data_IF_002127001875
#
_entry.id   IF_002127001875
#
_cell.length_a   1.000
_cell.length_b   1.000
_cell.length_c   1.000
_cell.angle_alpha   90.00
_cell.angle_beta   90.00
_cell.angle_gamma   90.00
#
_symmetry.space_group_name_H-M   'P 1'
#
loop_
_entity.id
_entity.type
_entity.pdbx_description
1 polymer ?
#
# COMPACT_ATOMS: atom_id res chain seq x y z
N UNK A 1 -2.07 59.64 -42.63
CA UNK A 1 -2.43 61.19 -41.79
C UNK A 1 -3.77 60.96 -41.32
N UNK A 2 -3.75 61.71 -40.11
CA UNK A 2 -4.63 61.88 -38.94
C UNK A 2 -5.46 60.34 -38.28
N UNK A 3 -6.27 60.77 -37.30
CA UNK A 3 -6.49 61.33 -36.36
C UNK A 3 -6.86 61.03 -35.05
N UNK A 4 -6.50 61.51 -33.76
CA UNK A 4 -6.32 61.27 -32.10
C UNK A 4 -8.14 60.88 -31.62
N UNK A 5 -8.22 60.39 -30.40
CA UNK A 5 -9.53 60.46 -30.23
C UNK A 5 -9.66 60.14 -28.45
N UNK A 6 -9.29 60.44 -27.48
CA UNK A 6 -9.82 60.01 -26.18
C UNK A 6 -11.12 59.74 -25.42
N UNK A 7 -11.95 59.42 -25.00
CA UNK A 7 -12.83 59.79 -23.64
C UNK A 7 -12.91 59.02 -22.74
N UNK A 8 -12.80 59.39 -21.81
CA UNK A 8 -13.23 59.06 -20.42
C UNK A 8 -14.50 59.78 -19.56
N UNK A 9 -15.08 58.36 -18.81
CA UNK A 9 -16.05 58.60 -18.00
C UNK A 9 -15.80 57.40 -17.36
N UNK A 10 -16.39 57.05 -15.84
CA UNK A 10 -16.90 56.97 -14.68
C UNK A 10 -17.18 55.76 -14.46
N UNK A 11 -17.41 55.38 -13.20
CA UNK A 11 -18.33 55.46 -11.82
C UNK A 11 -17.25 55.06 -10.53
N UNK A 12 -17.58 55.53 -9.53
CA UNK A 12 -16.79 55.83 -8.48
C UNK A 12 -17.42 55.99 -7.33
N UNK A 13 -17.30 55.62 -6.07
CA UNK A 13 -18.16 55.87 -4.69
C UNK A 13 -19.01 53.86 -4.66
N UNK A 14 -19.50 53.95 -3.76
CA UNK A 14 -18.55 53.36 -2.12
C UNK A 14 -18.03 52.27 -2.02
N UNK A 15 -17.56 51.83 -1.03
CA UNK A 15 -17.05 52.67 0.32
C UNK A 15 -15.59 52.14 0.66
N UNK A 16 -15.44 52.18 2.29
CA UNK A 16 -13.81 52.21 2.08
C UNK A 16 -13.80 51.29 3.67
N UNK A 17 -12.35 50.61 4.07
CA UNK A 17 -12.14 49.69 5.46
C UNK A 17 -13.01 48.58 4.86
N UNK A 18 -11.75 47.39 5.12
CA UNK A 18 -10.81 47.04 6.01
C UNK A 18 -9.57 46.06 4.82
N UNK A 19 -8.92 47.03 4.57
CA UNK A 19 -7.01 45.93 4.10
C UNK A 19 -6.28 46.88 4.42
N UNK A 20 -5.89 45.30 5.79
CA UNK A 20 -4.38 45.33 6.26
C UNK A 20 -3.95 43.85 6.20
N UNK A 21 -3.06 43.54 6.02
CA UNK A 21 -2.39 42.04 6.12
C UNK A 21 -2.67 40.67 5.20
N UNK A 22 -2.64 40.96 3.96
CA UNK A 22 -2.21 40.50 3.17
C UNK A 22 -1.07 40.33 2.39
N UNK A 23 0.25 41.23 2.83
CA UNK A 23 1.11 41.30 1.29
C UNK A 23 1.84 39.83 1.16
N UNK A 24 1.25 39.00 -0.21
CA UNK A 24 1.79 37.79 -0.34
C UNK A 24 1.46 37.40 -1.65
N UNK A 25 0.58 37.86 -2.42
CA UNK A 25 -0.51 37.45 -3.84
C UNK A 25 0.47 38.06 -5.12
N UNK A 26 0.35 39.00 -5.11
CA UNK A 26 0.91 40.21 -5.65
C UNK A 26 1.91 39.49 -6.69
N UNK A 27 2.95 38.98 -6.51
CA UNK A 27 4.11 38.95 -7.39
C UNK A 27 4.14 37.67 -8.33
N UNK A 28 3.01 36.68 -8.26
CA UNK A 28 3.00 35.28 -9.15
C UNK A 28 2.03 35.91 -10.08
N UNK A 29 1.38 36.62 -10.64
CA UNK A 29 0.42 37.00 -12.09
C UNK A 29 1.45 37.57 -12.98
N UNK A 30 1.90 38.49 -12.50
CA UNK A 30 2.62 39.09 -13.94
C UNK A 30 4.30 37.90 -14.29
N UNK A 31 3.99 36.63 -14.07
CA UNK A 31 5.22 36.13 -14.80
C UNK A 31 4.63 34.92 -15.60
N UNK A 32 3.75 34.93 -16.01
CA UNK A 32 2.90 34.01 -16.81
C UNK A 32 2.42 34.48 -18.06
N UNK A 33 2.70 35.39 -18.59
CA UNK A 33 2.04 36.15 -19.98
C UNK A 33 3.18 35.99 -21.09
N UNK A 34 4.00 35.74 -20.42
CA UNK A 34 5.08 35.79 -21.24
C UNK A 34 5.62 34.68 -22.39
N UNK A 35 4.85 33.26 -22.26
CA UNK A 35 5.47 32.19 -22.58
C UNK A 35 4.34 31.38 -23.45
N UNK A 36 3.16 31.76 -23.86
CA UNK A 36 2.37 31.28 -24.75
C UNK A 36 2.45 31.94 -26.00
N UNK A 37 3.33 31.83 -26.86
CA UNK A 37 2.59 31.55 -28.84
C UNK A 37 3.46 30.25 -28.96
N UNK A 38 2.09 29.46 -29.45
CA UNK A 38 1.98 28.23 -30.30
C UNK A 38 0.74 27.55 -30.58
N UNK A 39 -0.06 27.60 -30.72
CA UNK A 39 -0.98 25.59 -31.22
C UNK A 39 -1.63 25.00 -29.89
N UNK A 40 -3.05 25.35 -29.90
CA UNK A 40 -3.79 24.05 -29.21
C UNK A 40 -4.03 23.81 -28.02
N UNK A 41 -4.57 24.31 -27.11
CA UNK A 41 -5.44 24.14 -26.11
C UNK A 41 -6.36 25.51 -25.79
N UNK A 42 -7.50 25.12 -25.60
CA UNK A 42 -8.98 26.46 -25.68
C UNK A 42 -9.77 25.71 -25.06
N UNK A 43 -10.22 24.27 -25.28
CA UNK A 43 -11.15 23.40 -24.51
C UNK A 43 -11.20 23.19 -22.98
N UNK A 44 -9.94 23.42 -22.59
CA UNK A 44 -9.57 23.06 -21.36
C UNK A 44 -9.58 24.13 -19.87
N UNK A 45 -9.54 25.36 -20.57
CA UNK A 45 -9.12 26.78 -19.71
C UNK A 45 -10.76 27.29 -19.54
N UNK A 46 -11.75 26.53 -20.49
CA UNK A 46 -13.03 27.04 -19.81
C UNK A 46 -13.69 26.14 -18.84
N UNK A 47 -13.36 25.30 -18.55
CA UNK A 47 -13.77 24.50 -17.44
C UNK A 47 -13.38 24.43 -15.86
N UNK A 48 -11.98 25.22 -16.31
CA UNK A 48 -11.09 25.74 -14.58
C UNK A 48 -12.24 26.48 -14.42
N UNK A 49 -12.23 27.19 -15.23
CA UNK A 49 -13.25 29.17 -14.45
C UNK A 49 -14.76 28.89 -13.93
N UNK A 50 -15.22 27.66 -14.74
CA UNK A 50 -16.55 27.38 -13.69
C UNK A 50 -16.66 26.59 -12.88
N UNK A 51 -15.26 25.62 -12.40
CA UNK A 51 -15.16 24.79 -11.01
C UNK A 51 -14.68 25.90 -10.11
N UNK A 52 -14.17 26.89 -10.60
CA UNK A 52 -13.88 27.81 -9.55
C UNK A 52 -14.84 29.06 -8.89
N UNK A 53 -15.54 29.33 -10.17
CA UNK A 53 -16.88 30.24 -9.84
C UNK A 53 -18.07 29.68 -9.20
N UNK A 54 -18.12 27.98 -9.44
CA UNK A 54 -18.58 27.46 -8.30
C UNK A 54 -18.19 27.06 -7.02
N UNK A 55 -16.99 26.28 -6.81
CA UNK A 55 -16.61 26.43 -5.49
C UNK A 55 -16.87 27.79 -4.34
N UNK A 56 -16.53 29.38 -5.18
CA UNK A 56 -16.83 30.48 -4.27
C UNK A 56 -18.24 30.52 -3.89
N UNK A 57 -19.10 30.21 -4.94
CA UNK A 57 -20.82 30.10 -4.17
C UNK A 57 -21.18 28.81 -3.13
N UNK A 58 -20.51 27.88 -3.24
CA UNK A 58 -20.68 27.26 -2.30
C UNK A 58 -20.24 27.30 -0.89
N UNK A 59 -19.00 28.26 -0.57
CA UNK A 59 -18.64 28.66 0.90
C UNK A 59 -19.39 29.35 1.34
N UNK A 60 -20.03 30.48 0.58
CA UNK A 60 -20.93 31.56 0.94
C UNK A 60 -21.87 31.04 1.34
N UNK A 61 -22.28 29.78 0.97
CA UNK A 61 -23.67 29.51 1.29
C UNK A 61 -23.80 28.80 3.01
N UNK A 62 -22.22 27.97 2.87
CA UNK A 62 -21.96 27.50 4.33
C UNK A 62 -21.90 28.34 5.66
N UNK A 63 -21.19 29.96 5.22
CA UNK A 63 -21.53 30.22 5.90
C UNK A 63 -22.51 31.03 6.69
N UNK A 64 -23.49 30.70 5.99
CA UNK A 64 -25.13 31.61 6.36
C UNK A 64 -26.39 31.05 6.78
N UNK A 65 -25.97 29.87 7.21
CA UNK A 65 -27.14 29.04 8.02
C UNK A 65 -28.36 28.58 7.68
N UNK A 66 -28.50 28.79 6.41
CA UNK A 66 -30.26 28.35 5.98
C UNK A 66 -29.93 27.07 5.12
N UNK A 67 -30.85 26.00 5.65
CA UNK A 67 -32.14 25.25 5.15
C UNK A 67 -31.22 23.74 3.99
N UNK A 68 -30.94 22.29 4.58
CA UNK A 68 -30.84 21.56 3.66
C UNK A 68 -30.97 21.71 1.99
N UNK A 69 -30.35 21.40 0.81
CA UNK A 69 -30.44 21.16 -0.28
C UNK A 69 -30.11 19.72 -0.93
N UNK A 70 -31.20 18.64 -1.47
CA UNK A 70 -30.75 17.58 -1.89
C UNK A 70 -29.16 17.45 -3.23
N UNK A 71 -28.25 16.69 -2.96
CA UNK A 71 -26.98 16.56 -4.25
C UNK A 71 -27.74 15.89 -5.31
N UNK A 72 -28.31 16.07 -6.53
CA UNK A 72 -28.47 15.93 -7.80
C UNK A 72 -26.67 15.62 -8.45
N UNK A 73 -26.39 14.78 -8.64
CA UNK A 73 -25.42 14.32 -9.35
C UNK A 73 -25.41 14.05 -11.24
N UNK A 74 -25.20 15.12 -12.09
CA UNK A 74 -25.14 14.73 -13.91
C UNK A 74 -24.24 14.10 -13.82
N UNK A 75 -24.36 12.65 -14.83
CA UNK A 75 -23.93 12.52 -16.01
C UNK A 75 -23.95 13.13 -16.98
N UNK A 76 -22.23 13.79 -18.03
CA UNK A 76 -22.31 14.07 -19.12
C UNK A 76 -21.46 12.99 -19.59
N UNK A 77 -22.45 12.56 -20.66
CA UNK A 77 -21.81 11.81 -21.54
C UNK A 77 -21.60 12.14 -23.58
N UNK A 78 -20.15 12.52 -23.49
CA UNK A 78 -20.06 13.15 -24.96
C UNK A 78 -20.38 12.13 -26.39
N UNK A 79 -20.83 11.93 -26.80
CA UNK A 79 -21.05 11.09 -28.02
C UNK A 79 -20.09 11.99 -28.75
N UNK A 80 -19.67 10.78 -29.63
CA UNK A 80 -18.45 11.31 -31.36
C UNK A 80 -19.57 10.32 -32.02
N UNK A 81 -20.06 10.66 -33.28
CA UNK A 81 -20.28 10.19 -33.83
C UNK A 81 -19.49 9.81 -35.16
N UNK A 82 -19.22 9.15 -36.00
CA UNK A 82 -17.78 8.38 -37.03
C UNK A 82 -18.39 7.34 -37.62
N UNK A 83 -19.50 7.31 -38.57
CA UNK A 83 -19.43 5.83 -39.11
C UNK A 83 -18.44 5.60 -40.30
N UNK A 84 -18.74 4.40 -40.39
CA UNK A 84 -18.68 3.31 -41.90
C UNK A 84 -19.08 2.37 -42.00
N UNK A 85 -19.05 2.45 -43.69
CA UNK A 85 -20.00 1.39 -44.25
C UNK A 85 -19.52 0.01 -43.75
N UNK A 86 -20.16 -0.81 -43.74
CA UNK A 86 -20.50 -2.13 -44.03
C UNK A 86 -21.15 -3.15 -45.01
N UNK A 87 -20.40 -3.74 -46.28
CA UNK A 87 -21.68 -4.59 -46.87
C UNK A 87 -22.75 -5.23 -47.27
N UNK A 88 -23.85 -5.37 -48.48
CA UNK A 88 -24.11 -6.10 -48.85
C UNK A 88 -24.67 -7.17 -48.08
N UNK A 89 -25.97 -7.97 -48.43
CA UNK A 89 -26.64 -9.15 -48.60
C UNK A 89 -27.28 -10.42 -47.93
N UNK A 90 -28.49 -10.52 -47.13
CA UNK A 90 -29.00 -11.85 -48.10
C UNK A 90 -29.53 -12.42 -47.18
N UNK A 91 -31.27 -12.75 -47.37
CA UNK A 91 -31.90 -13.86 -46.97
C UNK A 91 -32.29 -14.40 -45.37
N UNK A 92 -33.26 -15.30 -45.48
CA UNK A 92 -34.73 -15.20 -45.41
C UNK A 92 -35.50 -16.45 -44.61
N UNK A 93 -36.31 -15.93 -44.71
CA UNK A 93 -37.73 -17.45 -43.65
C UNK A 93 -37.76 -16.63 -42.50
N UNK A 94 -39.53 -16.54 -42.18
CA UNK A 94 -40.70 -17.41 -42.25
C UNK A 94 -41.09 -18.06 -41.12
N UNK A 95 -42.10 -18.03 -39.92
CA UNK A 95 -42.26 -19.07 -39.33
C UNK A 95 -43.88 -17.66 -38.57
N UNK A 96 -44.62 -18.00 -38.77
CA UNK A 96 -45.79 -17.45 -37.94
C UNK A 96 -47.18 -18.14 -37.28
N UNK A 97 -47.92 -17.69 -36.24
CA UNK A 97 -48.53 -18.03 -35.42
C UNK A 97 -49.29 -17.61 -34.29
N UNK A 98 -50.24 -17.09 -34.63
CA UNK A 98 -51.30 -16.60 -34.07
C UNK A 98 -51.35 -16.11 -32.90
N UNK A 99 -51.56 -14.83 -32.23
CA UNK A 99 -52.78 -14.05 -31.59
C UNK A 99 -53.14 -14.70 -30.16
N UNK A 100 -52.95 -14.11 -28.74
CA UNK A 100 -53.98 -13.67 -28.47
C UNK A 100 -53.81 -12.16 -27.88
N UNK A 101 -54.66 -11.58 -27.85
CA UNK A 101 -54.48 -9.97 -27.63
C UNK A 101 -55.30 -9.91 -25.95
N UNK A 102 -54.09 -9.16 -25.13
CA UNK A 102 -54.72 -8.82 -24.06
C UNK A 102 -54.07 -7.58 -23.75
N UNK A 103 -54.72 -6.60 -23.05
CA UNK A 103 -54.35 -5.61 -23.06
C UNK A 103 -53.03 -4.94 -22.10
N UNK A 104 -52.71 -3.92 -22.99
CA UNK A 104 -51.08 -2.88 -22.50
C UNK A 104 -51.19 -2.89 -21.04
N UNK A 105 -49.94 -3.21 -20.44
CA UNK A 105 -48.82 -2.71 -19.20
C UNK A 105 -47.55 -3.22 -19.29
N UNK A 106 -47.43 -2.94 -20.43
CA UNK A 106 -45.93 -3.64 -20.77
C UNK A 106 -44.42 -2.92 -20.30
N UNK A 107 -43.57 -3.38 -20.08
CA UNK A 107 -42.25 -3.39 -20.10
C UNK A 107 -41.48 -4.12 -19.19
N UNK A 108 -41.74 -5.13 -18.76
CA UNK A 108 -40.49 -6.28 -17.76
C UNK A 108 -38.98 -6.38 -18.73
N UNK A 109 -38.35 -5.68 -18.66
CA UNK A 109 -37.26 -6.07 -19.40
C UNK A 109 -36.38 -7.19 -18.73
N UNK A 110 -36.18 -7.84 -19.01
CA UNK A 110 -35.39 -8.74 -18.55
C UNK A 110 -34.49 -8.50 -19.75
N UNK A 111 -33.18 -7.97 -18.99
CA UNK A 111 -31.79 -7.41 -19.67
C UNK A 111 -30.96 -8.53 -19.18
N UNK A 112 -30.43 -9.55 -19.71
CA UNK A 112 -29.16 -10.36 -19.30
C UNK A 112 -27.96 -9.39 -19.33
N UNK A 113 -27.28 -9.19 -17.98
CA UNK A 113 -26.37 -8.20 -17.45
C UNK A 113 -25.08 -9.29 -18.42
N UNK A 114 -24.61 -9.56 -19.34
CA UNK A 114 -22.94 -10.00 -19.72
C UNK A 114 -21.80 -8.83 -18.62
N UNK A 115 -21.60 -9.78 -18.04
CA UNK A 115 -20.39 -8.96 -17.36
C UNK A 115 -19.25 -8.42 -18.09
N UNK A 116 -19.01 -7.16 -18.05
CA UNK A 116 -17.63 -6.77 -18.42
C UNK A 116 -17.17 -5.81 -17.32
N UNK A 117 -16.62 -6.81 -15.94
CA UNK A 117 -16.22 -6.43 -15.28
C UNK A 117 -14.50 -5.70 -14.71
N UNK A 118 -14.23 -4.61 -15.41
CA UNK A 118 -13.02 -3.99 -15.72
C UNK A 118 -12.16 -3.73 -13.69
N UNK A 119 -12.19 -4.86 -13.15
CA UNK A 119 -12.09 -5.55 -11.97
C UNK A 119 -10.26 -4.17 -11.64
N UNK A 120 -10.54 -2.94 -10.95
CA UNK A 120 -9.57 -2.54 -10.04
C UNK A 120 -9.88 -3.15 -8.67
N UNK A 121 -9.02 -4.67 -8.99
CA UNK A 121 -9.04 -4.96 -7.32
C UNK A 121 -8.35 -4.37 -6.40
N UNK A 122 -8.91 -3.61 -5.63
CA UNK A 122 -8.84 -3.63 -4.48
C UNK A 122 -9.62 -3.56 -3.25
N UNK A 123 -9.46 -4.79 -2.52
CA UNK A 123 -10.29 -5.78 -1.84
C UNK A 123 -11.53 -4.64 -0.79
N UNK A 124 -12.78 -4.77 -1.55
CA UNK A 124 -13.64 -3.94 -0.66
C UNK A 124 -14.70 -5.34 -0.22
N UNK A 125 -14.88 -5.44 0.97
CA UNK A 125 -15.78 -6.48 1.99
C UNK A 125 -17.13 -5.64 1.89
N UNK A 126 -18.07 -6.54 0.77
CA UNK A 126 -19.26 -6.40 0.47
C UNK A 126 -19.84 -6.37 2.01
N UNK A 127 -20.36 -5.24 3.13
CA UNK A 127 -20.65 -5.55 3.93
C UNK A 127 -22.07 -4.28 4.34
N UNK A 128 -23.20 -4.55 3.39
CA UNK A 128 -24.47 -4.20 3.71
C UNK A 128 -25.13 -4.99 4.19
N UNK A 129 -25.25 -5.17 5.19
CA UNK A 129 -26.05 -5.79 6.71
C UNK A 129 -26.00 -4.99 7.97
N UNK A 130 -26.97 -4.70 7.96
CA UNK A 130 -27.76 -3.64 9.07
C UNK A 130 -26.37 -3.76 10.05
N UNK A 131 -25.66 -2.67 10.85
CA UNK A 131 -25.29 -2.59 12.36
C UNK A 131 -26.37 -1.44 12.30
N UNK A 132 -27.90 -1.92 13.35
CA UNK A 132 -27.32 -2.32 14.63
C UNK A 132 -26.20 -1.96 15.60
N UNK A 133 -26.84 -1.79 16.92
CA UNK A 133 -25.68 -0.53 18.00
C UNK A 133 -24.61 -1.98 18.00
N UNK A 134 -22.95 -1.34 17.82
CA UNK A 134 -22.00 -2.30 18.21
C UNK A 134 -22.05 -2.35 19.51
N UNK A 135 -21.50 -3.80 19.62
CA UNK A 135 -21.19 -4.87 20.51
C UNK A 135 -20.87 -4.19 21.88
N UNK A 136 -21.93 -4.29 23.26
CA UNK A 136 -22.03 -2.87 24.37
C UNK A 136 -20.46 -2.13 24.61
N UNK A 137 -20.70 -0.90 23.89
CA UNK A 137 -18.79 -0.53 23.99
C UNK A 137 -18.79 0.02 25.42
N UNK A 138 -19.26 0.18 26.42
CA UNK A 138 -19.37 0.33 27.54
C UNK A 138 -18.88 -0.85 28.71
N UNK A 139 -19.00 -1.95 28.50
CA UNK A 139 -18.78 -3.01 28.56
C UNK A 139 -17.47 -3.33 28.35
N UNK A 140 -16.99 -3.08 26.92
CA UNK A 140 -15.48 -3.04 26.42
C UNK A 140 -14.93 -2.62 26.70
N UNK A 141 -14.91 -1.26 27.34
CA UNK A 141 -14.57 -0.17 27.94
C UNK A 141 -13.75 -0.65 29.99
N UNK A 142 -15.22 -1.20 30.54
CA UNK A 142 -15.02 -1.75 31.50
C UNK A 142 -13.68 -2.87 31.36
N UNK A 143 -13.41 -3.54 30.60
CA UNK A 143 -12.71 -4.73 29.95
C UNK A 143 -11.67 -4.30 29.95
N UNK A 144 -11.54 -3.15 29.70
CA UNK A 144 -10.03 -1.90 29.08
C UNK A 144 -9.75 -1.34 31.22
N UNK A 145 -10.43 -1.23 31.49
CA UNK A 145 -10.29 -0.71 33.08
C UNK A 145 -10.15 -1.18 33.51
N UNK A 146 -10.07 -2.51 33.57
CA UNK A 146 -9.75 -3.79 34.73
C UNK A 146 -8.44 -4.07 33.95
N UNK A 147 -8.15 -4.07 32.95
CA UNK A 147 -6.63 -4.73 32.54
C UNK A 147 -5.71 -3.34 33.26
N UNK A 148 -6.16 -2.46 33.00
CA UNK A 148 -5.57 -0.89 33.55
C UNK A 148 -5.76 -0.28 35.09
N UNK A 149 -6.43 -1.78 35.64
CA UNK A 149 -6.60 -1.41 37.31
C UNK A 149 -7.47 -0.04 37.65
N UNK A 150 -8.08 0.26 36.86
CA UNK A 150 -8.98 1.47 37.12
C UNK A 150 -10.56 1.40 37.55
N UNK A 151 -11.28 2.29 37.66
CA UNK A 151 -12.58 1.95 38.13
C UNK A 151 -13.12 1.50 36.71
N UNK A 152 -14.23 0.64 37.09
CA UNK A 152 -14.75 0.39 35.89
C UNK A 152 -16.28 0.74 35.56
N UNK A 153 -15.86 2.12 35.07
CA UNK A 153 -17.38 3.00 34.93
C UNK A 153 -17.81 2.52 33.81
N UNK A 154 -17.51 1.81 32.86
CA UNK A 154 -17.86 1.59 31.34
C UNK A 154 -17.99 3.18 30.82
N UNK A 155 -17.42 3.68 31.15
CA UNK A 155 -17.32 5.49 30.57
C UNK A 155 -15.85 5.85 30.15
N UNK A 156 -15.25 6.31 29.18
CA UNK A 156 -13.83 6.55 28.86
C UNK A 156 -13.97 7.71 29.51
N UNK A 157 -13.32 7.82 31.12
CA UNK A 157 -13.00 9.15 31.34
C UNK A 157 -11.65 9.48 31.57
N UNK A 158 -11.33 10.57 32.10
CA UNK A 158 -10.03 10.93 33.07
C UNK A 158 -9.10 10.13 33.11
N UNK A 159 -9.64 9.35 34.46
CA UNK A 159 -8.89 8.18 35.17
C UNK A 159 -8.28 7.02 33.71
N UNK A 160 -9.06 6.82 32.80
CA UNK A 160 -8.88 5.30 32.18
C UNK A 160 -8.06 6.19 30.78
N UNK A 161 -8.33 7.58 30.58
CA UNK A 161 -7.07 8.25 29.19
C UNK A 161 -5.74 8.44 30.18
N UNK A 162 -5.87 8.36 31.62
CA UNK A 162 -4.18 8.89 31.94
C UNK A 162 -3.59 7.13 32.09
N UNK A 163 -4.25 6.63 32.90
CA UNK A 163 -3.53 5.12 32.75
C UNK A 163 -2.98 5.10 31.24
N UNK A 164 -4.04 4.76 30.27
CA UNK A 164 -3.72 4.75 29.20
C UNK A 164 -2.00 5.80 28.43
N UNK A 165 -2.42 6.84 29.23
CA UNK A 165 -1.19 7.83 28.54
C UNK A 165 -0.21 7.41 29.09
N UNK A 166 0.17 6.67 30.16
CA UNK A 166 0.79 6.08 31.11
C UNK A 166 1.73 4.72 30.40
N UNK A 167 0.84 3.56 30.20
CA UNK A 167 0.83 2.79 29.67
C UNK A 167 1.80 2.88 28.47
N UNK A 168 1.51 3.98 27.49
CA UNK A 168 1.63 4.61 25.96
C UNK A 168 3.58 5.46 26.22
N UNK A 169 3.51 5.79 27.51
CA UNK A 169 4.23 7.03 27.50
C UNK A 169 4.59 8.00 27.01
N UNK A 170 3.30 8.59 26.42
CA UNK A 170 2.96 9.65 25.85
C UNK A 170 2.16 11.04 26.75
N UNK A 171 3.04 11.97 26.36
CA UNK A 171 2.07 12.95 27.06
C UNK A 171 0.80 13.96 26.44
N UNK A 172 -0.26 13.72 27.03
CA UNK A 172 -1.52 13.93 26.38
C UNK A 172 -2.32 15.47 26.89
N UNK A 173 -0.96 16.22 27.64
CA UNK A 173 -1.87 17.24 27.81
C UNK A 173 -2.54 17.05 29.14
N UNK A 174 -3.64 17.87 29.48
CA UNK A 174 -4.09 17.64 30.88
C UNK A 174 -6.07 17.72 30.94
N UNK A 175 -6.87 17.84 29.47
CA UNK A 175 -7.72 17.60 29.58
C UNK A 175 -8.25 16.31 28.44
N UNK A 176 -9.69 15.84 28.83
CA UNK A 176 -9.71 14.53 28.72
C UNK A 176 -10.05 14.99 26.76
N UNK A 177 -10.33 15.65 26.49
CA UNK A 177 -10.04 15.53 24.84
C UNK A 177 -8.66 15.40 24.17
N UNK A 178 -7.49 16.27 25.23
CA UNK A 178 -6.42 16.32 24.78
C UNK A 178 -5.69 14.55 24.76
N UNK A 179 -5.96 14.68 25.50
CA UNK A 179 -5.54 13.01 26.37
C UNK A 179 -6.45 12.01 25.08
N UNK A 180 -7.17 11.84 25.15
CA UNK A 180 -8.24 10.91 23.85
C UNK A 180 -7.58 11.21 22.62
N UNK A 181 -6.98 12.31 21.89
CA UNK A 181 -6.31 12.50 20.83
C UNK A 181 -5.09 11.89 20.45
N UNK A 182 -4.14 12.47 21.45
CA UNK A 182 -3.13 11.77 21.84
C UNK A 182 -2.94 10.43 22.06
N UNK A 183 -3.61 9.70 22.50
CA UNK A 183 -4.32 7.78 22.70
C UNK A 183 -4.27 8.02 21.40
N UNK A 184 -5.33 8.43 20.79
CA UNK A 184 -5.63 8.10 19.37
C UNK A 184 -4.42 8.22 17.97
N UNK A 185 -3.64 8.69 18.24
CA UNK A 185 -2.54 8.87 17.24
C UNK A 185 -1.90 7.69 18.09
N UNK A 186 -1.20 7.79 18.96
CA UNK A 186 -0.04 6.66 19.68
C UNK A 186 -1.10 5.20 19.03
N UNK A 187 -2.42 4.99 18.71
CA UNK A 187 -2.65 3.96 18.67
C UNK A 187 -2.94 3.58 16.93
N UNK A 188 -2.46 4.78 16.47
CA UNK A 188 -3.06 4.52 15.11
C UNK A 188 -4.48 5.53 14.40
N UNK A 189 -5.33 5.98 14.93
CA UNK A 189 -6.40 6.24 14.28
C UNK A 189 -6.90 7.88 14.50
N UNK A 190 -7.48 8.31 13.76
CA UNK A 190 -8.19 9.37 13.56
C UNK A 190 -8.34 9.97 14.93
N UNK A 191 -7.22 11.25 15.02
CA UNK A 191 -7.89 11.69 16.50
C UNK A 191 -8.60 12.94 16.27
N UNK A 192 -9.83 12.92 16.50
CA UNK A 192 -11.44 13.08 16.66
C UNK A 192 -11.85 13.65 17.96
N UNK A 193 -10.93 13.11 19.06
CA UNK A 193 -11.54 13.55 20.04
C UNK A 193 -12.49 11.99 20.85
N UNK A 194 -13.02 11.26 19.90
CA UNK A 194 -14.28 10.61 19.98
C UNK A 194 -13.78 8.96 20.25
N UNK A 195 -14.27 8.44 21.28
CA UNK A 195 -13.71 6.52 21.68
C UNK A 195 -14.91 6.37 21.04
N UNK A 196 -14.80 5.50 20.12
CA UNK A 196 -15.81 5.23 18.78
C UNK A 196 -15.22 3.23 19.06
N UNK A 197 -16.11 2.79 18.42
CA UNK A 197 -15.50 1.42 18.25
C UNK A 197 -14.01 1.12 17.93
N UNK A 198 -13.45 1.59 16.78
CA UNK A 198 -12.71 1.10 16.55
C UNK A 198 -11.47 2.09 17.29
N UNK A 199 -11.48 2.58 17.84
CA UNK A 199 -10.77 3.35 18.93
C UNK A 199 -10.72 2.34 20.16
N UNK A 200 -11.41 1.86 20.62
CA UNK A 200 -11.65 0.83 21.43
C UNK A 200 -11.17 -0.43 21.31
N UNK A 201 -11.27 -1.02 19.86
CA UNK A 201 -10.72 -2.18 19.44
C UNK A 201 -9.27 -2.17 19.04
N UNK A 202 -9.04 -0.64 19.23
CA UNK A 202 -7.01 -0.64 18.93
C UNK A 202 -6.64 -0.32 20.51
N UNK A 203 -7.26 -0.03 21.50
CA UNK A 203 -6.87 0.08 22.48
C UNK A 203 -6.82 -1.91 23.18
N UNK A 204 -7.78 -2.01 23.06
CA UNK A 204 -8.08 -3.29 23.46
C UNK A 204 -6.32 -4.58 22.82
N UNK A 205 -6.28 -4.06 21.50
CA UNK A 205 -5.17 -4.41 20.98
C UNK A 205 -3.99 -4.28 21.54
N UNK A 206 -3.77 -3.34 22.27
CA UNK A 206 -2.52 -2.62 22.90
C UNK A 206 -2.35 -2.76 24.46
N UNK A 207 -3.49 -3.69 24.88
CA UNK A 207 -3.44 -4.19 26.20
C UNK A 207 -3.01 -5.23 25.87
N UNK A 208 -4.50 -5.91 25.42
CA UNK A 208 -4.32 -7.78 25.27
C UNK A 208 -3.68 -7.61 23.71
N UNK A 209 -2.62 -7.94 23.38
CA UNK A 209 -2.27 -8.10 22.26
C UNK A 209 -2.19 -9.73 22.02
N UNK A 210 -2.67 -10.12 21.04
CA UNK A 210 -3.16 -11.77 20.45
C UNK A 210 -2.44 -11.68 19.28
N UNK A 211 -1.30 -12.30 19.01
CA UNK A 211 -1.01 -12.32 17.39
C UNK A 211 -2.39 -13.62 16.79
N UNK A 212 -2.46 -13.14 15.35
CA UNK A 212 -3.75 -14.38 14.66
C UNK A 212 -3.19 -15.60 14.98
N UNK A 213 -4.22 -16.33 14.88
CA UNK A 213 -3.89 -17.84 15.00
C UNK A 213 -3.25 -17.86 13.42
N UNK A 214 -2.34 -18.59 13.07
CA UNK A 214 -1.48 -18.91 12.04
C UNK A 214 -2.49 -20.14 11.49
N UNK A 215 -3.01 -19.42 10.16
CA UNK A 215 -3.86 -20.38 9.07
C UNK A 215 -3.15 -21.70 8.83
N UNK A 216 -3.60 -23.06 8.36
CA UNK A 216 -3.06 -24.04 7.90
C UNK A 216 -2.36 -23.83 6.62
N UNK A 217 -1.35 -24.08 6.76
CA UNK A 217 -0.44 -23.58 5.45
C UNK A 217 0.66 -22.49 5.23
N UNK A 218 0.40 -21.54 6.65
CA UNK A 218 1.05 -20.44 6.54
C UNK A 218 2.09 -21.02 7.54
N UNK A 219 3.12 -20.32 8.09
CA UNK A 219 4.40 -20.85 8.98
C UNK A 219 5.00 -19.75 9.99
N UNK A 220 4.41 -18.71 9.45
CA UNK A 220 4.55 -17.10 10.72
C UNK A 220 3.79 -16.12 10.04
N UNK A 221 3.31 -14.98 11.33
CA UNK A 221 2.49 -13.94 11.18
C UNK A 221 3.80 -12.43 10.63
N UNK A 222 3.69 -12.06 10.14
CA UNK A 222 4.73 -10.95 9.99
C UNK A 222 4.32 -9.24 9.57
N UNK A 223 4.70 -8.07 9.98
CA UNK A 223 4.61 -7.25 9.61
C UNK A 223 4.26 -6.50 8.15
N UNK A 224 2.96 -5.75 7.80
CA UNK A 224 3.08 -5.21 6.43
C UNK A 224 5.22 -3.90 6.17
N UNK A 225 5.22 -3.31 7.88
CA UNK A 225 6.21 -2.80 7.67
C UNK A 225 7.41 -3.44 7.18
N UNK A 226 7.89 -4.84 7.84
CA UNK A 226 8.33 -6.08 7.17
C UNK A 226 8.68 -5.97 6.05
N UNK A 227 7.50 -6.30 5.16
CA UNK A 227 7.07 -6.61 3.98
C UNK A 227 7.91 -5.49 3.33
N UNK A 228 7.82 -4.39 3.23
CA UNK A 228 7.98 -3.35 3.11
C UNK A 228 9.78 -3.29 2.94
N UNK A 229 10.02 -3.52 4.40
CA UNK A 229 11.70 -3.37 4.41
C UNK A 229 12.05 -4.29 3.41
N UNK A 230 11.55 -5.77 3.16
CA UNK A 230 11.68 -7.16 2.46
C UNK A 230 11.70 -6.20 1.13
N UNK A 231 11.02 -5.62 0.69
CA UNK A 231 10.72 -5.44 -1.02
C UNK A 231 11.64 -4.06 -1.60
N UNK A 232 11.67 -3.17 -0.33
CA UNK A 232 12.61 -2.01 -0.76
C UNK A 232 13.99 -2.12 -0.52
N UNK A 233 14.66 -3.42 0.00
CA UNK A 233 16.08 -3.80 0.26
C UNK A 233 15.71 -4.96 -1.47
N UNK A 234 15.19 -5.11 -2.25
CA UNK A 234 15.29 -5.45 -3.52
C UNK A 234 15.19 -4.81 -4.68
N UNK A 235 14.14 -4.02 -4.75
CA UNK A 235 13.78 -3.09 -5.62
C UNK A 235 14.01 -1.50 -5.36
N UNK A 236 14.30 -1.06 -4.40
CA UNK A 236 13.93 0.08 -3.78
C UNK A 236 12.73 0.66 -3.92
N UNK A 237 12.00 0.83 -4.75
CA UNK A 237 10.98 1.58 -4.70
C UNK A 237 9.73 1.03 -5.85
N UNK A 238 8.30 1.31 -5.91
CA UNK A 238 7.68 0.94 -6.80
C UNK A 238 8.25 1.97 -8.54
N UNK A 239 8.41 2.94 -8.32
CA UNK A 239 8.84 4.08 -9.17
C UNK A 239 10.04 3.44 -9.97
N UNK A 240 10.95 2.83 -8.93
CA UNK A 240 12.56 2.24 -9.23
C UNK A 240 11.92 0.81 -10.14
N UNK A 241 11.36 0.03 -9.67
CA UNK A 241 10.79 -0.88 -10.33
C UNK A 241 10.06 -1.22 -11.60
N UNK A 242 9.41 0.16 -11.38
CA UNK A 242 8.72 0.56 -12.60
C UNK A 242 9.77 0.93 -13.71
N UNK A 243 10.00 1.60 -13.55
CA UNK A 243 11.50 2.36 -14.40
C UNK A 243 12.76 1.40 -15.15
N UNK A 244 12.77 0.46 -13.97
CA UNK A 244 13.92 -0.25 -14.37
C UNK A 244 13.99 -1.87 -14.24
N UNK A 245 12.65 -2.30 -13.26
CA UNK A 245 12.72 -3.86 -13.09
C UNK A 245 11.51 -4.65 -14.19
N UNK A 246 10.50 -3.84 -14.36
CA UNK A 246 9.47 -4.56 -15.29
C UNK A 246 9.45 -5.78 -16.07
N UNK A 247 11.07 -5.29 -16.97
CA UNK A 247 10.98 -7.06 -17.93
C UNK A 247 12.26 -7.57 -17.34
N UNK A 248 12.05 -8.85 -17.63
CA UNK A 248 13.44 -10.09 -17.08
C UNK A 248 14.82 -9.64 -17.54
N UNK A 249 15.39 -9.81 -16.65
CA UNK A 249 16.62 -9.48 -16.33
C UNK A 249 17.66 -10.90 -15.92
N UNK A 250 18.89 -10.92 -15.96
CA UNK A 250 20.07 -11.28 -15.78
C UNK A 250 20.86 -10.88 -14.64
N UNK A 251 20.90 -11.03 -13.78
CA UNK A 251 21.70 -10.19 -12.39
C UNK A 251 23.41 -10.64 -12.87
N UNK A 252 23.57 -12.00 -13.74
CA UNK A 252 25.07 -12.12 -13.28
C UNK A 252 25.49 -13.71 -12.99
N UNK A 253 26.03 -13.73 -12.79
CA UNK A 253 27.05 -15.15 -12.32
C UNK A 253 25.99 -16.21 -12.52
N UNK A 254 25.66 -17.43 -12.33
CA UNK A 254 25.11 -18.64 -12.42
C UNK A 254 24.05 -18.11 -11.99
N UNK A 255 23.48 -17.50 -11.88
CA UNK A 255 21.62 -16.97 -12.03
C UNK A 255 20.83 -17.15 -13.23
N UNK A 256 19.69 -17.33 -13.18
CA UNK A 256 18.53 -18.15 -14.51
C UNK A 256 18.58 -16.33 -14.96
N UNK A 257 17.27 -16.76 -15.61
CA UNK A 257 16.68 -15.03 -16.31
C UNK A 257 15.32 -15.07 -14.65
N UNK A 258 15.87 -13.67 -14.05
CA UNK A 258 14.91 -12.84 -13.29
C UNK A 258 13.64 -12.62 -13.67
N UNK A 259 12.76 -12.67 -13.04
CA UNK A 259 11.62 -11.81 -13.36
C UNK A 259 10.83 -11.22 -11.90
N UNK A 260 9.96 -10.41 -12.16
CA UNK A 260 9.08 -9.95 -10.72
C UNK A 260 10.14 -9.28 -9.89
N UNK A 261 10.15 -9.43 -8.22
CA UNK A 261 10.97 -9.53 -7.01
C UNK A 261 11.67 -10.82 -7.14
N UNK A 262 13.18 -11.14 -6.98
CA UNK A 262 13.78 -11.92 -7.33
C UNK A 262 13.40 -13.44 -7.55
N UNK A 263 12.95 -13.14 -8.66
CA UNK A 263 11.91 -14.63 -8.93
C UNK A 263 12.94 -15.57 -9.64
N UNK A 264 13.66 -16.03 -9.68
CA UNK A 264 15.10 -16.84 -10.81
C UNK A 264 14.29 -17.60 -11.27
N UNK A 265 13.86 -18.04 -12.54
CA UNK A 265 12.89 -18.94 -13.15
C UNK A 265 14.45 -20.21 -13.82
N UNK A 266 15.73 -19.74 -13.38
CA UNK A 266 16.77 -20.65 -13.52
C UNK A 266 16.92 -21.99 -12.47
N UNK A 267 15.80 -21.72 -11.41
CA UNK A 267 16.15 -22.44 -9.88
C UNK A 267 14.79 -23.26 -9.79
N UNK A 268 13.60 -22.66 -10.37
CA UNK A 268 12.44 -23.17 -10.16
C UNK A 268 11.84 -24.61 -10.93
N UNK A 269 10.72 -25.25 -10.55
CA UNK A 269 10.36 -26.31 -11.28
C UNK A 269 9.35 -25.65 -12.53
N UNK A 270 9.05 -26.54 -12.97
CA UNK A 270 7.75 -26.07 -14.70
C UNK A 270 6.69 -25.66 -13.16
N UNK A 271 6.57 -26.42 -12.37
CA UNK A 271 5.00 -26.52 -11.44
C UNK A 271 5.09 -25.30 -10.48
N UNK A 272 6.63 -25.08 -9.95
CA UNK A 272 6.44 -23.70 -9.52
C UNK A 272 6.51 -22.87 -10.08
N UNK A 273 6.83 -22.50 -11.51
CA UNK A 273 6.26 -21.23 -12.39
C UNK A 273 4.74 -21.59 -12.90
N UNK A 274 4.59 -22.59 -13.27
CA UNK A 274 3.06 -22.13 -13.80
C UNK A 274 2.26 -21.87 -12.31
N UNK A 275 2.62 -22.44 -11.24
CA UNK A 275 1.51 -21.93 -9.92
C UNK A 275 2.15 -20.72 -9.81
N UNK A 276 3.06 -20.10 -10.09
CA UNK A 276 3.49 -18.80 -9.50
C UNK A 276 2.75 -17.63 -10.53
N UNK A 277 2.88 -17.59 -11.84
CA UNK A 277 2.89 -16.54 -13.24
C UNK A 277 1.73 -17.38 -13.61
N UNK A 278 0.67 -18.24 -14.04
CA UNK A 278 -0.09 -18.31 -14.99
C UNK A 278 -1.07 -17.67 -15.02
N UNK A 279 -1.71 -17.22 -13.66
CA UNK A 279 -2.71 -16.33 -13.46
C UNK A 279 -2.50 -14.95 -13.68
N UNK A 280 -1.07 -14.59 -14.11
CA UNK A 280 -0.52 -13.26 -14.54
C UNK A 280 0.03 -12.82 -15.82
N UNK A 281 0.28 -13.82 -16.72
CA UNK A 281 1.06 -13.86 -17.82
C UNK A 281 0.39 -14.08 -18.78
N UNK A 282 -0.35 -13.97 -20.11
CA UNK A 282 -0.45 -14.56 -20.81
C UNK A 282 0.08 -15.53 -21.60
N UNK A 283 -0.73 -16.42 -22.16
CA UNK A 283 0.05 -18.07 -22.60
C UNK A 283 1.64 -17.55 -23.55
N UNK A 284 1.45 -16.62 -24.44
CA UNK A 284 2.65 -16.21 -25.17
C UNK A 284 3.61 -16.14 -24.26
N UNK A 285 3.06 -15.34 -23.26
CA UNK A 285 4.57 -15.23 -22.44
C UNK A 285 5.28 -15.82 -21.50
N UNK A 286 4.11 -16.90 -20.68
CA UNK A 286 4.36 -18.41 -20.05
C UNK A 286 5.34 -18.91 -21.11
N UNK A 287 5.11 -19.32 -22.45
CA UNK A 287 5.53 -20.38 -23.63
C UNK A 287 7.16 -19.89 -23.99
N UNK A 288 7.59 -18.11 -23.84
CA UNK A 288 8.67 -17.14 -23.88
C UNK A 288 9.74 -17.55 -23.01
N UNK A 289 9.64 -17.92 -21.52
CA UNK A 289 9.64 -18.15 -20.04
C UNK A 289 10.08 -19.51 -19.76
N UNK A 290 8.88 -20.54 -20.43
CA UNK A 290 9.34 -22.15 -19.92
C UNK A 290 10.33 -22.33 -20.71
N UNK A 291 10.56 -21.86 -22.42
CA UNK A 291 11.59 -21.94 -23.04
C UNK A 291 13.50 -21.61 -22.65
N UNK A 292 13.14 -21.02 -21.31
CA UNK A 292 14.08 -20.63 -20.58
C UNK A 292 14.49 -21.08 -19.29
N UNK A 293 13.26 -22.19 -19.22
CA UNK A 293 13.23 -22.76 -17.66
C UNK A 293 14.48 -23.18 -17.11
N UNK A 294 14.83 -23.17 -16.32
CA UNK A 294 16.28 -24.44 -15.61
C UNK A 294 17.64 -23.51 -16.21
N UNK A 295 17.60 -22.49 -17.61
CA UNK A 295 18.84 -22.14 -17.96
C UNK A 295 19.41 -20.93 -16.68
N UNK A 296 20.61 -21.09 -17.15
CA UNK A 296 21.84 -20.25 -15.99
C UNK A 296 23.17 -19.60 -16.78
N UNK A 297 23.45 -18.98 -15.92
CA UNK A 297 24.82 -18.65 -16.37
C UNK A 297 24.52 -17.41 -17.31
N UNK A 298 26.13 -17.46 -18.35
CA UNK A 298 26.41 -16.85 -19.52
C UNK A 298 25.33 -16.68 -20.59
N UNK A 299 24.48 -17.92 -20.65
CA UNK A 299 23.54 -17.91 -22.04
C UNK A 299 22.79 -17.17 -21.36
N UNK A 300 22.17 -17.17 -20.46
CA UNK A 300 21.00 -15.99 -19.61
C UNK A 300 21.57 -14.68 -20.79
N UNK A 301 22.33 -14.39 -20.16
CA UNK A 301 22.80 -12.47 -20.59
C UNK A 301 22.13 -12.72 -22.69
N UNK A 302 22.52 -13.47 -23.52
CA UNK A 302 22.18 -13.62 -24.73
C UNK A 302 20.38 -14.02 -25.07
N UNK A 303 19.94 -14.02 -24.07
CA UNK A 303 18.24 -14.07 -24.25
C UNK A 303 17.70 -13.08 -23.71
N UNK A 304 17.82 -12.38 -22.55
CA UNK A 304 17.45 -11.26 -22.38
C UNK A 304 16.64 -10.23 -23.35
N UNK A 305 17.40 -9.95 -24.14
CA UNK A 305 16.67 -9.10 -25.27
C UNK A 305 15.47 -9.67 -25.98
N UNK A 306 15.53 -10.62 -26.37
CA UNK A 306 14.25 -11.07 -26.75
C UNK A 306 13.16 -11.40 -25.82
N UNK A 307 13.66 -11.38 -24.44
CA UNK A 307 12.33 -11.38 -23.28
C UNK A 307 12.04 -9.91 -23.10
N UNK A 308 12.82 -8.83 -23.37
CA UNK A 308 12.32 -7.26 -22.82
C UNK A 308 11.10 -6.78 -23.64
N UNK A 309 9.95 -7.71 -24.26
CA UNK A 309 8.44 -7.53 -24.58
C UNK A 309 7.72 -7.72 -23.41
N UNK A 310 8.11 -8.79 -22.55
CA UNK A 310 7.30 -8.92 -21.43
C UNK A 310 7.49 -8.08 -20.35
N UNK A 311 6.22 -7.58 -20.08
CA UNK A 311 6.33 -6.77 -18.74
C UNK A 311 5.71 -7.44 -17.41
N UNK A 312 5.78 -7.61 -16.41
CA UNK A 312 5.75 -7.68 -15.20
C UNK A 312 5.08 -6.18 -14.47
N UNK A 313 3.86 -6.36 -14.10
CA UNK A 313 3.67 -4.92 -13.25
C UNK A 313 3.96 -4.67 -11.52
N UNK A 314 4.35 -4.04 -11.28
CA UNK A 314 4.56 -3.73 -9.27
C UNK A 314 3.78 -5.05 -8.62
N UNK A 315 2.51 -4.36 -8.90
CA UNK A 315 1.15 -5.21 -8.03
C UNK A 315 1.54 -6.39 -8.60
N UNK A 316 1.55 -6.97 -9.02
CA UNK A 316 1.71 -8.02 -10.02
C UNK A 316 3.12 -9.02 -9.24
N UNK A 317 4.15 -8.25 -9.42
CA UNK A 317 5.40 -8.37 -8.53
C UNK A 317 5.29 -8.71 -7.36
N UNK A 318 4.88 -7.77 -6.59
CA UNK A 318 4.35 -8.26 -5.06
C UNK A 318 3.55 -8.95 -4.94
N UNK A 319 2.50 -9.55 -5.74
CA UNK A 319 1.68 -10.27 -5.15
C UNK A 319 2.50 -11.68 -5.29
N UNK A 320 3.11 -12.06 -6.33
CA UNK A 320 3.67 -13.25 -6.60
C UNK A 320 4.85 -13.48 -5.58
N UNK A 321 5.47 -12.24 -5.03
CA UNK A 321 6.88 -12.40 -4.16
C UNK A 321 5.59 -12.76 -2.74
N UNK A 322 4.85 -12.28 -2.28
CA UNK A 322 3.99 -12.63 -1.29
C UNK A 322 3.31 -14.32 -1.55
N UNK A 323 2.63 -14.45 -2.41
CA UNK A 323 2.07 -15.64 -3.20
C UNK A 323 3.08 -17.00 -2.57
N UNK A 324 3.95 -16.82 -3.81
CA UNK A 324 4.96 -18.10 -3.80
C UNK A 324 6.18 -17.99 -3.19
N UNK A 325 7.13 -16.33 -3.46
CA UNK A 325 8.47 -16.06 -2.35
C UNK A 325 8.69 -16.55 -1.17
N UNK A 326 8.50 -15.77 -0.25
CA UNK A 326 8.06 -15.43 0.78
C UNK A 326 7.37 -16.60 1.34
N UNK A 327 6.54 -17.44 1.18
CA UNK A 327 6.33 -18.44 1.88
C UNK A 327 7.02 -19.80 2.02
N UNK A 328 7.58 -19.74 1.34
CA UNK A 328 9.40 -20.77 1.00
C UNK A 328 10.12 -20.56 2.12
N UNK A 329 10.58 -19.20 2.13
CA UNK A 329 11.45 -18.69 3.22
C UNK A 329 10.69 -18.17 4.42
N UNK A 330 9.45 -18.73 4.65
CA UNK A 330 8.80 -18.33 6.11
C UNK A 330 8.81 -19.99 6.67
N UNK A 331 8.69 -20.81 5.80
CA UNK A 331 9.05 -22.20 6.05
C UNK A 331 10.06 -22.82 6.62
N UNK A 332 11.40 -22.41 5.85
CA UNK A 332 12.77 -22.26 6.30
C UNK A 332 13.56 -21.56 7.50
N UNK A 333 12.44 -19.99 7.69
CA UNK A 333 12.91 -19.50 8.87
C UNK A 333 11.76 -20.04 10.26
N UNK A 334 11.41 -20.62 9.97
CA UNK A 334 10.20 -21.91 11.23
C UNK A 334 11.15 -22.71 11.27
N UNK A 335 11.82 -23.51 10.29
CA UNK A 335 12.51 -24.70 10.65
C UNK A 335 13.88 -24.51 11.06
N UNK A 336 14.16 -23.60 10.76
CA UNK A 336 16.11 -22.98 11.55
C UNK A 336 15.61 -22.07 12.91
N UNK A 337 15.01 -21.14 13.54
CA UNK A 337 14.31 -20.45 14.52
C UNK A 337 12.95 -21.13 14.95
N UNK A 338 13.17 -22.69 15.90
CA UNK A 338 11.99 -23.21 16.33
C UNK A 338 11.61 -21.82 17.45
N UNK A 339 10.28 -21.87 17.78
CA UNK A 339 9.43 -20.93 18.12
C UNK A 339 9.51 -19.32 18.03
N UNK A 340 9.84 -18.85 15.94
CA UNK A 340 10.14 -17.86 15.62
C UNK A 340 8.76 -17.09 15.55
N UNK A 341 7.57 -18.13 16.03
CA UNK A 341 5.91 -17.52 15.54
C UNK A 341 5.19 -17.47 16.77
N UNK A 342 6.00 -16.87 17.90
CA UNK A 342 5.81 -16.15 19.29
C UNK A 342 6.56 -15.02 19.46
N UNK A 343 7.32 -14.77 18.31
CA UNK A 343 7.88 -13.46 18.70
C UNK A 343 7.06 -12.34 18.13
N UNK A 344 7.22 -10.89 18.07
CA UNK A 344 6.49 -9.88 17.58
C UNK A 344 6.52 -10.17 15.93
N UNK A 345 5.72 -9.42 15.26
CA UNK A 345 5.59 -9.68 14.10
C UNK A 345 6.55 -8.89 12.97
N UNK A 346 7.06 -7.88 13.95
CA UNK A 346 8.13 -6.88 13.12
C UNK A 346 9.23 -8.00 12.83
N UNK A 347 10.03 -8.35 14.32
CA UNK A 347 10.96 -9.35 14.75
C UNK A 347 10.77 -10.48 14.00
N UNK A 348 9.63 -11.20 13.50
CA UNK A 348 9.18 -12.55 13.07
C UNK A 348 9.96 -11.54 11.12
N UNK A 349 9.73 -10.78 10.89
CA UNK A 349 9.90 -10.02 9.46
C UNK A 349 11.20 -10.47 9.15
N UNK A 350 11.66 -10.01 10.56
CA UNK A 350 13.35 -9.30 10.67
C UNK A 350 14.09 -10.77 10.24
N UNK A 351 13.47 -11.25 10.68
CA UNK A 351 14.13 -13.00 10.30
C UNK A 351 14.18 -13.67 9.57
N UNK A 352 12.93 -13.20 8.59
CA UNK A 352 12.13 -13.57 7.27
C UNK A 352 13.23 -12.85 6.27
N UNK A 353 13.68 -11.52 6.15
CA UNK A 353 14.25 -10.28 5.78
C UNK A 353 15.72 -11.05 5.77
N UNK A 354 16.36 -11.48 6.71
CA UNK A 354 17.47 -11.87 6.94
C UNK A 354 17.67 -13.33 6.20
N UNK A 355 16.97 -14.59 6.03
CA UNK A 355 16.85 -15.50 5.75
C UNK A 355 16.55 -15.56 3.84
N UNK A 356 16.09 -14.52 4.00
CA UNK A 356 15.85 -14.10 2.24
C UNK A 356 17.02 -13.27 1.52
N UNK A 357 17.96 -12.66 2.60
CA UNK A 357 19.08 -12.07 1.86
C UNK A 357 20.24 -13.37 1.96
N UNK A 358 19.81 -13.85 3.36
CA UNK A 358 21.49 -14.92 3.34
C UNK A 358 21.09 -16.20 2.99
N UNK A 359 20.09 -16.81 2.67
CA UNK A 359 19.46 -18.46 2.21
C UNK A 359 19.46 -19.27 3.52
N UNK A 360 18.97 -20.45 3.72
CA UNK A 360 19.14 -20.89 4.67
C UNK A 360 20.05 -22.03 5.18
N UNK A 361 21.26 -21.98 4.64
CA UNK A 361 22.70 -22.28 5.39
C UNK A 361 23.24 -21.72 7.06
N UNK A 362 23.24 -22.16 7.67
CA UNK A 362 23.77 -22.41 9.34
C UNK A 362 24.88 -23.49 9.21
N UNK A 363 25.36 -23.06 9.30
CA UNK A 363 27.26 -23.86 9.41
C UNK A 363 28.40 -22.97 10.63
N UNK A 364 29.25 -23.79 11.09
CA UNK A 364 30.49 -23.00 11.87
C UNK A 364 31.32 -22.11 11.58
N UNK A 365 30.80 -21.42 9.90
CA UNK A 365 31.94 -20.74 9.26
C UNK A 365 31.42 -19.27 10.10
N UNK A 366 32.82 -18.52 10.22
CA UNK A 366 32.51 -17.02 10.81
C UNK A 366 31.59 -16.50 10.33
N UNK A 367 30.79 -16.63 9.07
CA UNK A 367 30.32 -15.83 8.18
C UNK A 367 29.10 -16.45 8.40
N UNK A 368 28.93 -17.44 9.68
CA UNK A 368 27.42 -17.89 10.02
C UNK A 368 27.02 -17.86 10.94
N UNK A 369 28.15 -17.23 12.06
CA UNK A 369 28.10 -17.86 13.37
C UNK A 369 26.73 -16.67 14.27
N UNK A 370 26.79 -15.53 13.85
CA UNK A 370 25.47 -14.40 14.31
C UNK A 370 24.04 -15.67 13.64
N UNK A 371 24.23 -16.00 12.68
CA UNK A 371 23.15 -17.00 12.11
C UNK A 371 22.69 -17.97 13.02
N UNK A 372 23.46 -18.82 13.43
CA UNK A 372 23.63 -19.58 14.11
C UNK A 372 23.61 -19.46 15.67
N UNK A 373 24.15 -18.25 16.19
CA UNK A 373 23.49 -17.99 17.31
C UNK A 373 22.06 -16.91 17.77
N UNK A 374 21.92 -16.61 16.65
CA UNK A 374 19.71 -16.60 16.78
C UNK A 374 19.19 -17.70 17.15
N UNK A 375 19.42 -18.91 16.99
CA UNK A 375 19.24 -19.93 17.24
C UNK A 375 18.36 -19.70 19.04
N UNK A 376 19.23 -20.20 20.05
CA UNK A 376 18.90 -20.14 21.32
C UNK A 376 18.00 -18.57 21.65
N UNK A 377 18.58 -17.57 21.12
CA UNK A 377 18.20 -16.46 21.28
C UNK A 377 16.79 -16.42 21.09
N UNK A 378 15.77 -16.74 19.94
CA UNK A 378 14.81 -16.74 19.24
C UNK A 378 13.73 -17.98 20.02
N UNK A 379 14.51 -19.02 20.65
CA UNK A 379 13.87 -20.24 21.23
C UNK A 379 13.60 -19.57 22.84
N UNK A 380 14.69 -18.95 23.33
CA UNK A 380 14.01 -18.05 24.45
C UNK A 380 13.47 -17.05 24.00
N UNK A 381 13.19 -16.16 23.44
CA UNK A 381 12.28 -15.09 23.23
C UNK A 381 13.18 -13.42 23.49
N UNK A 382 14.37 -13.91 23.40
CA UNK A 382 15.16 -12.59 23.44
C UNK A 382 14.92 -11.76 21.93
N UNK A 383 14.27 -11.00 22.15
CA UNK A 383 14.15 -10.03 21.02
C UNK A 383 15.60 -9.06 21.49
N UNK A 384 16.36 -8.83 22.00
CA UNK A 384 17.37 -7.64 22.18
C UNK A 384 18.29 -8.10 21.79
N UNK A 385 18.48 -9.49 22.04
CA UNK A 385 19.55 -10.58 21.85
C UNK A 385 19.50 -10.43 20.34
N UNK A 386 18.03 -11.25 19.75
CA UNK A 386 17.88 -10.92 18.08
C UNK A 386 18.89 -9.89 17.44
N UNK A 387 18.11 -8.73 17.85
CA UNK A 387 18.46 -7.27 17.12
C UNK A 387 20.00 -7.35 17.16
N UNK A 388 20.92 -7.55 18.58
CA UNK A 388 22.15 -7.17 18.70
C UNK A 388 23.11 -8.78 17.58
N UNK A 389 22.37 -9.22 17.27
CA UNK A 389 22.77 -10.32 16.37
C UNK A 389 22.40 -9.63 15.14
N UNK A 390 21.89 -9.56 14.72
CA UNK A 390 21.49 -8.71 13.44
C UNK A 390 22.23 -7.60 13.14
N UNK A 391 22.19 -6.44 14.06
CA UNK A 391 22.98 -5.38 14.10
C UNK A 391 24.92 -5.82 13.71
N UNK A 392 25.31 -6.98 14.85
CA UNK A 392 26.63 -7.47 14.52
C UNK A 392 26.81 -8.03 13.25
N UNK A 393 26.62 -8.31 12.58
CA UNK A 393 26.20 -8.99 11.17
C UNK A 393 26.88 -8.08 10.08
N UNK A 394 26.80 -6.58 10.11
CA UNK A 394 27.18 -5.82 9.72
C UNK A 394 28.72 -5.61 9.32
N UNK A 395 29.48 -6.44 10.44
CA UNK A 395 30.68 -6.28 10.54
C UNK A 395 31.21 -7.44 8.64
N UNK A 396 30.30 -8.33 8.25
CA UNK A 396 30.29 -8.99 7.32
C UNK A 396 30.71 -8.16 5.79
N UNK A 397 30.40 -6.88 5.90
CA UNK A 397 30.65 -5.91 4.78
C UNK A 397 31.11 -4.90 5.13
N UNK A 398 31.49 -5.07 5.81
CA UNK A 398 32.81 -3.56 6.26
C UNK A 398 33.98 -2.97 5.31
N UNK A 399 34.49 -1.93 4.71
CA UNK A 399 35.23 -1.52 4.57
C UNK A 399 37.12 -2.05 5.11
N UNK A 400 37.60 -3.09 3.98
CA UNK A 400 38.65 -3.16 4.74
C UNK A 400 39.84 -2.22 4.26
N UNK A 401 40.57 -2.51 5.13
CA UNK A 401 41.77 -1.21 4.97
C UNK A 401 43.03 -2.10 5.14
N UNK A 402 44.28 -1.86 4.20
CA UNK A 402 45.31 -2.34 4.42
C UNK A 402 46.20 -0.72 4.27
N UNK A 403 47.10 -0.23 4.98
CA UNK A 403 48.04 0.58 5.32
C UNK A 403 47.34 1.51 4.39
N UNK A 404 45.69 2.00 5.11
CA UNK A 404 45.24 3.07 4.78
C UNK A 404 44.43 2.90 3.38
N UNK A 405 44.67 1.91 2.80
CA UNK A 405 44.55 1.67 1.42
C UNK A 405 43.09 0.91 1.12
N UNK A 406 42.69 1.53 0.67
CA UNK A 406 40.69 0.36 0.45
C UNK A 406 40.72 -1.07 -0.02
N UNK A 407 41.72 -2.05 0.56
CA UNK A 407 41.30 -3.36 0.06
C UNK A 407 39.97 -4.00 -0.55
N UNK A 408 39.46 -3.91 0.31
CA UNK A 408 37.50 -4.10 -0.05
C UNK A 408 36.72 -3.19 0.02
N UNK A 409 36.07 -2.87 -1.04
CA UNK A 409 35.20 -1.65 -0.31
C UNK A 409 34.01 -2.33 0.23
N UNK A 410 33.36 -1.57 1.48
CA UNK A 410 32.39 -1.87 2.00
C UNK A 410 30.75 -1.92 1.57
N UNK A 411 29.99 -2.70 1.15
CA UNK A 411 28.35 -3.29 1.08
C UNK A 411 27.72 -2.22 1.88
N UNK A 412 27.54 -1.02 1.09
CA UNK A 412 26.63 0.19 2.13
C UNK A 412 25.12 -0.66 2.55
N UNK A 413 24.83 -1.12 1.07
CA UNK A 413 23.27 -1.32 1.01
C UNK A 413 23.18 -2.70 2.34
N UNK A 414 23.84 -3.84 2.25
CA UNK A 414 23.60 -4.97 3.32
C UNK A 414 23.98 -4.33 4.36
N UNK A 415 24.58 -3.36 5.07
CA UNK A 415 24.81 -2.79 6.41
C UNK A 415 24.00 -2.16 6.45
N UNK A 416 23.06 -1.22 5.36
CA UNK A 416 22.03 -0.60 5.93
C UNK A 416 21.04 -1.54 5.96
N UNK A 417 20.50 -2.67 5.38
CA UNK A 417 19.63 -3.65 5.20
C UNK A 417 19.57 -4.11 7.11
N UNK A 418 21.24 -4.40 7.51
CA UNK A 418 21.30 -5.47 8.30
C UNK A 418 20.38 -4.30 9.82
N UNK A 419 21.16 -3.00 9.78
CA UNK A 419 20.76 -2.57 10.69
C UNK A 419 18.85 -2.06 10.89
N UNK A 420 18.60 -2.03 9.83
CA UNK A 420 16.82 -1.93 9.65
C UNK A 420 16.11 -2.89 9.80
N UNK A 421 16.76 -4.43 9.98
CA UNK A 421 16.20 -5.25 10.45
C UNK A 421 16.61 -5.38 11.97
N UNK A 422 17.86 -4.84 12.50
CA UNK A 422 18.02 -4.81 14.15
C UNK A 422 16.59 -4.12 14.33
N UNK A 423 16.91 -2.37 13.96
CA UNK A 423 15.80 -1.87 13.96
C UNK A 423 14.36 -2.39 14.52
N UNK A 424 13.89 -2.96 13.06
CA UNK A 424 12.68 -3.17 13.10
C UNK A 424 12.41 -4.61 14.57
N UNK A 425 13.49 -5.57 14.34
CA UNK A 425 13.63 -6.44 15.88
C UNK A 425 13.41 -5.79 16.94
N UNK A 426 14.32 -5.11 17.51
CA UNK A 426 14.17 -4.34 18.82
C UNK A 426 13.26 -3.25 19.22
N UNK A 427 12.54 -2.70 18.04
CA UNK A 427 10.77 -2.11 18.04
C UNK A 427 10.18 -3.15 18.33
N UNK A 428 9.93 -4.36 17.89
CA UNK A 428 8.93 -5.34 17.53
C UNK A 428 7.98 -5.32 18.93
N UNK A 429 6.70 -5.23 18.67
CA UNK A 429 6.00 -5.05 19.56
C UNK A 429 4.88 -6.25 19.10
N UNK A 430 3.76 -6.75 19.77
CA UNK A 430 2.66 -7.71 19.79
C UNK A 430 1.50 -6.84 19.63
N UNK A 431 2.19 -5.47 20.06
CA UNK A 431 0.83 -4.14 19.63
C UNK A 431 0.38 -3.98 18.31
N UNK A 432 0.64 -5.14 17.51
CA UNK A 432 0.30 -4.54 16.02
C UNK A 432 -0.90 -5.15 15.84
N UNK A 433 -1.20 -4.23 14.43
CA UNK A 433 -2.91 -4.28 14.13
C UNK A 433 -3.44 -5.62 13.60
N UNK A 434 -4.62 -5.96 13.37
CA UNK A 434 -4.77 -7.19 12.39
C UNK A 434 -4.50 -7.31 11.06
N UNK A 435 -4.88 -6.00 10.75
CA UNK A 435 -4.65 -5.53 9.37
C UNK A 435 -3.16 -5.05 9.06
N UNK A 436 -2.60 -4.84 9.90
CA UNK A 436 -0.79 -4.33 9.70
C UNK A 436 -0.14 -5.78 9.93
N UNK A 437 -0.78 -6.98 9.90
CA UNK A 437 0.06 -8.52 10.04
C UNK A 437 -0.61 -8.97 8.69
N UNK A 438 0.15 -10.08 8.02
CA UNK A 438 0.23 -10.80 7.01
C UNK A 438 1.13 -12.38 7.25
N UNK A 439 -0.15 -13.29 7.31
CA UNK A 439 0.66 -14.68 7.47
C UNK A 439 1.19 -15.35 6.28
N UNK A 440 2.44 -16.12 6.71
CA UNK A 440 3.46 -16.49 5.50
C UNK A 440 3.66 -17.57 5.67
#
# INVERSE_FOLDING_TARGET
>A
MRQCGSIVLHYRFFFHQSIQHLNGFGKLIARYESVFAFGKCVERCFFFYQLLVLQCFSIKAVIAGQVPVPVIVHNAFVLRIGGKKQATNRKKSQGCLHKKFVTLTDLKIQLIQRNSSIHCNYFTFKTTKLFTMPANLSQRIKSIQQQLSVPQSGVFDITTANALCSVMKINGGTSLTTKTKAIQRGVGVTDDGIIGPITVSRIEALLQPKLPAIPAGASMAVSIASLQLIINAEVSSKEAYTAKYQSPVWPGGDSGVTIGIGFDIGYCSRQDFMNAWSAHLSQQHLDMLLNVLGKKGAACKQIIPSLKVIKVSYDTAVQVFYQHTLPACARDVRRIYPGVQKLPPDTQGALLSLLYNRGPLINDSDRRKEMKALIPLVAAGDIKGVAAQLRSMKRLWTEIKQNGVIIQKGMKGLIIRREQEAVLAENGSFNILPENIVTV
#
